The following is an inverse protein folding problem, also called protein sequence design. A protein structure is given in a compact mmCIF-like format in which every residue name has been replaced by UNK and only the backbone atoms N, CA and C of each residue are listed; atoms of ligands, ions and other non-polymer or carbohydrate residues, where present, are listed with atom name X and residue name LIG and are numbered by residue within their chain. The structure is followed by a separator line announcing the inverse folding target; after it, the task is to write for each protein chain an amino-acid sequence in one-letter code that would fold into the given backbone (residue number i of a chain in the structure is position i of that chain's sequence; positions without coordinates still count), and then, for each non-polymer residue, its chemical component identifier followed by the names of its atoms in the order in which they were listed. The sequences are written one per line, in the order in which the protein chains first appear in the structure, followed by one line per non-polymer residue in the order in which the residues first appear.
data_IF_423389008195
#
_entry.id   IF_423389008195
#
_cell.length_a   1.000
_cell.length_b   1.000
_cell.length_c   1.000
_cell.angle_alpha   90.00
_cell.angle_beta   90.00
_cell.angle_gamma   90.00
#
_symmetry.space_group_name_H-M   'P 1'
#
loop_
_entity.id
_entity.type
_entity.pdbx_description
1 polymer ?
#
# COMPACT_ATOMS: atom_id res chain seq x y z
N UNK A 1 -12.05 -9.42 11.20
CA UNK A 1 -10.99 -9.17 10.62
C UNK A 1 -9.40 -9.69 11.44
N UNK A 2 -8.40 -8.95 10.23
CA UNK A 2 -6.95 -9.90 10.62
C UNK A 2 -6.31 -8.99 12.03
N UNK A 3 -5.61 -10.18 12.55
CA UNK A 3 -4.51 -9.38 13.87
C UNK A 3 -3.54 -8.89 13.48
N UNK A 4 -3.37 -7.60 13.81
CA UNK A 4 -2.76 -6.05 13.20
C UNK A 4 -1.34 -5.41 14.31
N UNK A 5 -0.30 -5.50 13.57
CA UNK A 5 0.03 -4.56 14.29
C UNK A 5 0.18 -2.75 13.80
N UNK A 6 -0.44 -1.98 14.76
CA UNK A 6 -0.59 -0.55 14.00
C UNK A 6 0.25 0.53 14.22
N UNK A 7 1.19 0.86 13.11
CA UNK A 7 1.98 2.14 13.19
C UNK A 7 1.47 3.53 13.27
N UNK A 8 1.37 4.49 14.37
CA UNK A 8 0.93 5.63 13.96
C UNK A 8 1.79 6.66 14.13
N UNK A 9 1.72 7.38 12.99
CA UNK A 9 2.73 7.82 12.01
C UNK A 9 2.44 9.46 12.65
N UNK A 10 3.78 9.75 13.67
CA UNK A 10 3.69 11.67 13.58
C UNK A 10 4.46 12.24 12.43
N UNK A 11 4.28 12.25 11.56
CA UNK A 11 4.80 12.85 10.46
C UNK A 11 6.59 12.42 10.09
N UNK A 12 6.55 11.21 10.37
CA UNK A 12 7.84 10.21 10.65
C UNK A 12 8.14 10.11 8.87
N UNK A 13 8.73 9.82 8.30
CA UNK A 13 9.48 9.13 7.44
C UNK A 13 9.41 7.09 7.82
N UNK A 14 9.71 7.16 8.78
CA UNK A 14 9.91 5.85 9.12
C UNK A 14 8.66 4.75 9.64
N UNK A 15 7.49 5.72 9.47
CA UNK A 15 6.15 4.81 9.77
C UNK A 15 5.89 3.50 8.36
N UNK A 16 6.30 4.19 6.93
CA UNK A 16 6.30 3.50 5.93
C UNK A 16 7.38 2.84 5.41
N UNK A 17 8.40 2.90 6.29
CA UNK A 17 9.56 1.52 6.63
C UNK A 17 8.92 0.37 7.35
N UNK A 18 9.21 1.17 7.92
CA UNK A 18 8.23 -0.28 9.74
C UNK A 18 7.17 -0.73 9.32
N UNK A 19 5.81 -0.48 8.63
CA UNK A 19 4.89 -1.16 8.40
C UNK A 19 5.51 -2.33 6.99
N UNK A 20 6.15 -1.79 6.04
CA UNK A 20 7.07 -2.22 5.38
C UNK A 20 7.64 -3.96 5.55
N UNK A 21 8.82 -3.20 6.53
CA UNK A 21 9.47 -4.56 7.50
C UNK A 21 8.71 -5.37 8.26
N UNK A 22 7.92 -4.47 8.95
CA UNK A 22 6.64 -5.64 9.73
C UNK A 22 5.94 -7.13 8.49
N UNK A 23 5.70 -6.32 7.53
CA UNK A 23 4.63 -6.96 6.45
C UNK A 23 5.81 -8.16 5.67
N UNK A 24 7.07 -7.72 5.82
CA UNK A 24 8.06 -8.73 5.29
C UNK A 24 8.59 -10.07 5.92
N UNK A 25 8.33 -9.52 7.46
CA UNK A 25 8.31 -10.75 8.40
C UNK A 25 7.47 -11.12 8.46
N UNK A 26 6.35 -11.49 7.45
CA UNK A 26 5.12 -12.18 7.67
C UNK A 26 3.45 -11.86 8.79
N UNK A 27 3.79 -10.18 8.81
CA UNK A 27 2.55 -10.03 9.86
C UNK A 27 1.85 -8.77 9.52
N UNK A 28 0.46 -8.84 9.41
CA UNK A 28 -0.52 -7.73 8.96
C UNK A 28 0.16 -6.19 9.45
N UNK A 29 0.09 -5.41 9.46
CA UNK A 29 0.17 -3.93 9.81
C UNK A 29 0.12 -3.00 8.88
N UNK A 30 -0.77 -1.78 9.77
CA UNK A 30 -1.74 -0.46 8.93
C UNK A 30 -0.85 0.57 9.96
N UNK A 31 -0.87 1.78 9.30
CA UNK A 31 -0.42 2.63 9.48
C UNK A 31 -1.76 3.72 9.66
N UNK A 32 -1.54 4.70 10.58
CA UNK A 32 -2.63 5.18 11.27
C UNK A 32 -2.27 6.45 11.73
N UNK A 33 -2.62 7.48 11.28
CA UNK A 33 -2.51 9.12 12.05
C UNK A 33 -3.02 9.25 13.56
N UNK A 34 -2.03 10.24 13.94
CA UNK A 34 -1.99 10.14 15.74
C UNK A 34 -3.40 10.40 16.30
N UNK A 35 -4.51 11.16 15.75
CA UNK A 35 -6.35 11.18 16.10
C UNK A 35 -6.77 9.55 15.58
N UNK A 36 -6.68 8.51 16.08
CA UNK A 36 -6.72 7.28 16.22
C UNK A 36 -8.15 7.31 17.19
N UNK A 37 -9.00 6.19 16.45
CA UNK A 37 -10.33 6.13 17.08
C UNK A 37 -10.22 4.36 17.89
N UNK A 38 -10.88 4.42 18.85
CA UNK A 38 -11.04 2.61 19.53
C UNK A 38 -11.53 2.09 18.24
N UNK A 39 -11.80 2.18 17.38
CA UNK A 39 -12.41 1.20 16.45
C UNK A 39 -11.52 1.09 15.43
N UNK A 40 -10.40 1.72 14.97
CA UNK A 40 -9.17 1.40 14.16
C UNK A 40 -7.94 0.51 15.41
N UNK A 41 -8.26 0.39 16.72
CA UNK A 41 -7.54 -0.25 17.06
C UNK A 41 -8.26 -1.39 17.27
N UNK A 42 -9.30 -2.20 16.46
CA UNK A 42 -9.78 -3.32 16.70
C UNK A 42 -8.95 -4.40 16.22
N UNK A 43 -8.65 -5.40 16.83
CA UNK A 43 -7.66 -6.39 16.41
C UNK A 43 -6.50 -6.25 16.33
N UNK A 44 -5.51 -5.31 17.06
CA UNK A 44 -4.57 -4.61 17.09
C UNK A 44 -3.56 -5.83 18.48
N UNK A 45 -2.60 -6.28 17.86
CA UNK A 45 -1.63 -6.72 18.72
C UNK A 45 -0.30 -6.18 18.87
N UNK A 46 -0.17 -5.12 18.67
CA UNK A 46 1.28 -4.27 19.00
C UNK A 46 0.96 -3.11 18.24
N UNK A 47 1.68 -1.63 19.33
CA UNK A 47 1.43 -0.21 18.82
C UNK A 47 2.75 0.08 18.68
N UNK A 48 3.07 0.75 17.14
CA UNK A 48 4.72 0.96 17.20
C UNK A 48 4.10 2.64 16.46
N UNK A 49 4.58 3.62 17.96
CA UNK A 49 4.91 4.82 17.49
C UNK A 49 6.09 5.73 16.59
N UNK A 50 5.92 5.43 15.36
CA UNK A 50 6.43 6.14 14.47
C UNK A 50 7.09 7.95 15.02
N UNK A 51 7.93 8.17 15.36
CA UNK A 51 8.06 9.77 15.65
C UNK A 51 9.66 9.61 16.08
N UNK A 52 9.88 10.78 15.79
CA UNK A 52 11.47 11.24 15.87
C UNK A 52 12.08 11.56 17.33
N UNK A 53 12.42 11.70 18.05
CA UNK A 53 13.16 12.39 19.48
C UNK A 53 12.93 13.24 19.60
N UNK A 54 11.24 13.68 19.28
CA UNK A 54 11.19 15.10 19.65
C UNK A 54 10.00 15.49 20.56
N UNK A 55 10.49 16.35 21.22
CA UNK A 55 9.61 16.98 22.16
C UNK A 55 8.05 17.62 21.92
N UNK A 56 7.98 18.02 20.75
CA UNK A 56 6.76 18.68 20.21
C UNK A 56 5.10 17.42 20.49
N UNK A 57 5.42 16.45 20.92
CA UNK A 57 4.00 15.32 21.26
C UNK A 57 3.69 14.58 22.16
N UNK A 58 4.13 15.36 23.51
CA UNK A 58 4.19 14.62 24.56
C UNK A 58 2.29 14.22 25.22
N UNK A 59 1.45 15.36 24.47
CA UNK A 59 0.19 15.44 25.20
C UNK A 59 -0.37 14.21 24.20
N UNK A 60 -0.55 14.43 22.83
CA UNK A 60 -0.91 13.87 21.95
C UNK A 60 -0.55 11.80 22.35
N UNK A 61 0.53 11.53 22.60
CA UNK A 61 0.99 10.56 23.20
C UNK A 61 0.62 9.81 24.50
N UNK A 62 0.34 11.11 25.21
CA UNK A 62 -0.35 10.69 26.86
C UNK A 62 -1.78 10.15 26.49
N UNK A 63 -2.33 11.11 25.92
CA UNK A 63 -3.78 10.91 25.35
C UNK A 63 -4.65 9.39 24.63
N UNK A 64 -3.39 9.41 23.73
CA UNK A 64 -3.03 8.00 23.11
C UNK A 64 -2.91 6.80 24.28
N UNK A 65 -1.81 6.51 25.01
CA UNK A 65 -1.85 6.09 26.00
C UNK A 65 -2.86 5.75 26.70
N UNK A 66 -4.08 6.92 27.49
CA UNK A 66 -4.94 6.61 28.15
C UNK A 66 -6.11 5.85 27.46
N UNK A 67 -6.08 5.96 26.11
CA UNK A 67 -7.24 5.64 25.20
C UNK A 67 -6.78 3.55 25.69
N UNK A 68 -5.23 3.71 25.44
CA UNK A 68 -5.12 2.19 25.53
C UNK A 68 -4.68 1.52 26.12
N UNK A 69 -4.29 2.23 27.31
CA UNK A 69 -4.07 1.27 28.42
C UNK A 69 -5.28 0.40 29.40
N UNK A 70 -6.25 0.47 28.87
CA UNK A 70 -7.15 -0.53 28.89
C UNK A 70 -6.79 -1.98 28.21
N UNK A 71 -6.46 -1.87 27.42
CA UNK A 71 -6.49 -3.17 25.97
C UNK A 71 -4.85 -4.01 25.93
N UNK A 72 -4.40 -4.05 27.34
CA UNK A 72 -3.15 -4.05 27.68
C UNK A 72 -2.17 -4.75 26.43
N UNK A 73 -2.05 -3.59 25.45
CA UNK A 73 -1.61 -4.08 24.16
C UNK A 73 -0.01 -3.30 24.32
N UNK A 74 1.45 -4.52 24.03
CA UNK A 74 2.39 -4.13 23.80
C UNK A 74 2.73 -2.92 23.08
N UNK A 75 3.60 -2.05 23.26
CA UNK A 75 3.62 -0.52 22.68
C UNK A 75 5.45 -0.08 22.50
N UNK A 76 5.67 0.08 21.23
CA UNK A 76 7.31 0.31 20.77
C UNK A 76 6.88 1.84 20.68
N UNK A 77 7.45 2.95 21.52
CA UNK A 77 8.30 4.41 21.13
C UNK A 77 9.35 4.30 20.82
N UNK A 78 9.51 4.57 19.54
CA UNK A 78 10.74 4.75 18.68
C UNK A 78 11.36 6.37 18.85
N UNK A 79 10.92 6.91 19.37
CA UNK A 79 11.24 8.31 19.85
C UNK A 79 12.16 8.28 21.13
N UNK A 80 12.31 7.00 21.79
CA UNK A 80 12.46 6.80 23.14
C UNK A 80 13.91 5.96 22.86
N UNK A 81 14.09 5.37 21.85
CA UNK A 81 14.85 4.08 21.48
C UNK A 81 16.21 5.28 20.60
N UNK A 82 17.05 4.84 21.25
CA UNK A 82 18.81 5.98 20.86
C UNK A 82 19.32 5.14 20.00
N UNK A 83 18.99 4.24 19.45
CA UNK A 83 19.87 3.32 18.38
C UNK A 83 19.06 3.32 17.06
N UNK A 84 17.48 3.54 16.92
CA UNK A 84 17.09 3.53 15.76
C UNK A 84 17.74 4.12 14.26
N UNK A 85 17.69 2.90 13.34
CA UNK A 85 18.62 3.60 12.28
C UNK A 85 17.80 2.97 11.17
N UNK A 86 16.79 3.78 10.01
CA UNK A 86 16.41 2.64 8.96
C UNK A 86 17.71 2.55 8.45
N UNK A 87 18.66 2.73 8.06
CA UNK A 87 20.48 2.16 7.70
C UNK A 87 20.70 0.68 7.82
N UNK A 88 20.24 0.53 8.99
CA UNK A 88 20.77 -0.73 9.77
C UNK A 88 19.34 -1.83 9.22
N UNK A 89 19.75 -2.53 8.13
CA UNK A 89 18.80 -4.33 7.90
C UNK A 89 18.78 -4.64 9.17
N UNK A 90 19.09 -4.25 10.23
CA UNK A 90 18.86 -5.28 11.57
C UNK A 90 16.91 -4.87 12.03
N UNK A 91 16.86 -6.00 11.37
CA UNK A 91 14.97 -6.76 11.30
C UNK A 91 14.98 -6.81 12.97
N UNK A 92 16.13 -7.34 13.86
CA UNK A 92 15.89 -8.12 15.69
C UNK A 92 15.28 -7.36 16.00
N UNK A 93 15.57 -5.95 15.95
CA UNK A 93 14.71 -4.67 17.11
C UNK A 93 12.95 -5.36 16.98
N UNK A 94 12.81 -5.43 15.47
CA UNK A 94 11.26 -5.54 15.18
C UNK A 94 10.90 -7.33 15.43
N UNK A 95 11.39 -7.99 15.19
CA UNK A 95 11.30 -9.14 15.52
C UNK A 95 11.06 -9.68 17.40
N UNK A 96 12.05 -8.85 18.08
CA UNK A 96 11.56 -9.19 19.15
C UNK A 96 10.76 -8.65 19.66
N UNK A 97 9.94 -6.93 19.49
CA UNK A 97 8.92 -6.35 19.54
C UNK A 97 7.55 -7.51 19.07
N UNK A 98 7.54 -8.05 18.05
CA UNK A 98 6.82 -8.49 17.41
C UNK A 98 6.68 -10.14 18.28
N UNK A 99 7.39 -10.54 18.50
CA UNK A 99 7.63 -12.06 19.86
C UNK A 99 6.98 -11.28 21.04
N UNK A 100 7.10 -10.10 21.64
CA UNK A 100 6.19 -9.53 22.73
C UNK A 100 4.55 -9.12 22.31
N UNK A 101 4.02 -9.42 21.26
CA UNK A 101 2.83 -9.35 20.67
C UNK A 101 2.14 -10.03 20.59
N UNK A 102 2.31 -12.01 20.92
CA UNK A 102 1.96 -12.72 20.72
C UNK A 102 1.22 -13.04 19.80
N UNK A 103 1.07 -12.72 18.71
CA UNK A 103 0.40 -13.67 17.65
C UNK A 103 0.70 -14.30 16.00
N UNK A 104 0.16 -14.83 15.68
CA UNK A 104 0.64 -16.08 14.51
C UNK A 104 0.78 -14.99 13.22
N UNK A 105 2.05 -15.57 12.72
CA UNK A 105 2.25 -14.73 11.05
C UNK A 105 0.56 -14.92 10.21
N UNK A 106 0.75 -13.71 10.08
CA UNK A 106 -0.66 -13.83 8.68
C UNK A 106 -0.91 -12.73 7.84
N UNK A 107 0.41 -12.43 7.23
CA UNK A 107 0.84 -11.85 6.04
C UNK A 107 1.73 -12.75 5.28
N UNK A 108 1.30 -13.76 3.98
CA UNK A 108 1.65 -14.75 3.00
C UNK A 108 1.11 -14.46 2.16
N UNK A 109 1.56 -14.92 1.14
CA UNK A 109 0.93 -14.46 -0.36
C UNK A 109 -0.23 -14.92 -0.26
N UNK A 110 -0.84 -15.87 -0.41
CA UNK A 110 -1.87 -16.31 -0.50
C UNK A 110 -2.72 -15.32 0.35
N UNK A 111 -2.82 -15.02 1.81
CA UNK A 111 -3.40 -14.21 2.42
C UNK A 111 -3.79 -12.90 2.12
N UNK A 112 -2.61 -12.47 1.53
CA UNK A 112 -2.59 -10.84 0.78
C UNK A 112 -3.34 -10.85 -0.40
N UNK A 113 -4.00 -12.05 -1.48
CA UNK A 113 -3.95 -12.23 -2.16
C UNK A 113 -5.72 -12.23 -2.05
N UNK A 114 -5.86 -13.33 -1.06
CA UNK A 114 -7.50 -13.04 -0.35
C UNK A 114 -8.48 -12.02 0.24
N UNK A 115 -7.18 -10.99 0.94
CA UNK A 115 -7.36 -9.71 1.57
C UNK A 115 -7.68 -8.75 0.19
N UNK A 116 -6.77 -8.62 -0.81
CA UNK A 116 -6.72 -8.03 -1.59
C UNK A 116 -8.17 -8.19 -2.67
N UNK A 117 -8.67 -9.35 -3.09
CA UNK A 117 -10.04 -10.03 -4.05
C UNK A 117 -10.94 -9.56 -3.02
N UNK A 118 -10.90 -9.60 -1.72
CA UNK A 118 -12.74 -9.13 -0.99
C UNK A 118 -12.09 -7.89 -1.48
N UNK A 119 -11.10 -7.19 -0.92
CA UNK A 119 -11.68 -5.29 -0.60
C UNK A 119 -11.66 -5.19 -2.15
N UNK A 120 -11.39 -5.43 -3.24
CA UNK A 120 -12.18 -4.84 -4.52
C UNK A 120 -13.42 -5.47 -4.60
N UNK A 121 -13.54 -6.54 -4.14
CA UNK A 121 -15.08 -6.92 -4.09
C UNK A 121 -16.50 -5.73 -3.50
N UNK A 122 -15.46 -5.31 -2.43
CA UNK A 122 -16.17 -4.20 -1.29
C UNK A 122 -16.24 -2.98 -1.83
N UNK A 123 -15.19 -2.62 -2.24
CA UNK A 123 -15.20 -1.05 -2.92
C UNK A 123 -15.45 -1.12 -4.16
N UNK A 124 -15.93 -1.39 -4.84
CA UNK A 124 -16.34 -1.51 -6.10
C UNK A 124 -18.15 -2.39 -6.66
N UNK A 125 -18.69 -2.18 -4.92
CA UNK A 125 -19.82 -2.85 -5.58
C UNK A 125 -20.59 -2.12 -6.71
N UNK A 126 -21.45 -2.61 -7.03
CA UNK A 126 -22.13 -1.49 -8.23
C UNK A 126 -21.45 -0.63 -8.89
N UNK A 127 -19.92 -0.54 -9.08
CA UNK A 127 -19.12 0.36 -10.09
C UNK A 127 -18.54 -0.47 -11.19
N UNK A 128 -18.34 -0.07 -12.37
CA UNK A 128 -17.77 -0.30 -13.39
C UNK A 128 -15.88 0.41 -13.08
N UNK A 129 -14.72 0.00 -13.78
CA UNK A 129 -13.73 0.16 -12.99
C UNK A 129 -12.47 0.32 -14.34
N UNK A 130 -12.28 1.74 -14.47
CA UNK A 130 -11.11 2.20 -15.88
C UNK A 130 -10.02 2.12 -14.94
N UNK A 131 -9.15 1.06 -15.88
CA UNK A 131 -7.64 1.13 -15.28
C UNK A 131 -6.86 1.83 -16.22
N UNK A 132 -5.85 2.84 -16.02
CA UNK A 132 -4.98 2.62 -16.85
C UNK A 132 -3.45 1.87 -16.63
N UNK A 133 -3.27 1.14 -18.00
CA UNK A 133 -2.54 0.17 -18.24
C UNK A 133 -0.80 0.67 -18.33
N UNK A 134 -0.05 0.54 -18.14
CA UNK A 134 1.48 0.95 -17.61
C UNK A 134 2.38 0.77 -18.89
N UNK A 135 1.93 -0.80 -19.28
CA UNK A 135 2.90 -1.49 -19.76
C UNK A 135 3.53 -2.74 -18.59
N UNK A 136 3.55 -2.30 -17.56
CA UNK A 136 4.08 -2.61 -16.07
C UNK A 136 3.98 -3.53 -15.69
N UNK A 137 4.30 -4.38 -15.13
CA UNK A 137 4.07 -5.36 -14.08
C UNK A 137 2.76 -5.64 -13.41
N UNK A 138 2.99 -4.18 -12.77
CA UNK A 138 1.99 -4.00 -11.52
C UNK A 138 0.53 -3.53 -11.90
N UNK A 139 0.45 -2.81 -13.30
CA UNK A 139 -0.53 -2.75 -13.38
C UNK A 139 -1.51 -3.92 -14.31
N UNK A 140 -0.41 -4.56 -14.46
CA UNK A 140 -0.96 -6.11 -15.15
C UNK A 140 -1.29 -6.97 -14.66
N UNK A 141 -0.85 -6.75 -13.55
CA UNK A 141 -1.45 -7.90 -11.97
C UNK A 141 -2.82 -7.10 -11.53
N UNK A 142 -2.36 -5.79 -11.14
CA UNK A 142 -3.76 -5.11 -10.79
C UNK A 142 -4.84 -5.75 -11.58
N UNK A 143 -4.83 -5.47 -13.19
CA UNK A 143 -5.98 -5.95 -14.14
C UNK A 143 -6.51 -7.19 -14.24
N UNK A 144 -5.29 -8.07 -13.97
CA UNK A 144 -5.98 -9.26 -13.39
C UNK A 144 -6.88 -9.80 -12.75
N UNK A 145 -6.13 -9.01 -11.43
CA UNK A 145 -7.06 -9.34 -9.98
C UNK A 145 -8.74 -9.13 -10.15
N UNK A 146 -8.97 -6.88 -10.84
CA UNK A 146 -10.18 -6.86 -11.10
C UNK A 146 -10.86 -7.37 -12.18
N UNK A 147 -10.23 -8.01 -13.30
CA UNK A 147 -10.88 -9.02 -13.82
C UNK A 147 -11.27 -10.05 -13.25
N UNK A 148 -10.78 -10.86 -12.37
CA UNK A 148 -10.57 -11.85 -11.88
C UNK A 148 -12.00 -11.84 -10.77
N UNK A 149 -12.27 -10.79 -10.09
CA UNK A 149 -13.08 -10.42 -9.34
C UNK A 149 -14.32 -9.94 -10.23
N UNK A 150 -14.47 -8.97 -11.15
CA UNK A 150 -15.74 -8.00 -11.58
C UNK A 150 -16.23 -8.89 -12.77
N UNK A 151 -15.31 -9.19 -13.50
CA UNK A 151 -15.24 -9.55 -14.76
C UNK A 151 -15.32 -8.69 -15.88
N UNK A 152 -15.32 -9.27 -16.99
CA UNK A 152 -14.53 -8.24 -18.24
C UNK A 152 -15.57 -7.08 -18.39
N UNK A 153 -16.82 -7.73 -18.18
CA UNK A 153 -17.92 -6.67 -18.17
C UNK A 153 -17.88 -5.34 -17.58
N UNK A 154 -17.26 -5.71 -16.60
CA UNK A 154 -17.23 -4.27 -15.46
C UNK A 154 -15.83 -3.51 -15.11
N UNK A 155 -14.78 -4.13 -16.52
CA UNK A 155 -13.26 -3.46 -16.09
C UNK A 155 -13.13 -3.29 -17.68
N UNK A 156 -12.20 -1.97 -17.64
CA UNK A 156 -11.41 -1.77 -18.80
C UNK A 156 -10.30 -1.56 -18.61
N UNK A 157 -9.70 -1.87 -19.14
CA UNK A 157 -7.83 -1.47 -19.42
C UNK A 157 -7.62 -0.18 -20.44
N UNK A 158 -6.83 0.56 -20.10
CA UNK A 158 -7.09 1.86 -21.09
C UNK A 158 -5.44 2.27 -21.11
N UNK A 159 -4.52 2.08 -22.08
CA UNK A 159 -2.90 2.18 -22.76
C UNK A 159 -2.91 3.04 -23.57
N UNK A 160 -2.25 4.21 -22.91
CA UNK A 160 -2.12 5.61 -23.70
C UNK A 160 -0.88 5.59 -24.00
N UNK A 161 -0.65 5.97 -25.58
CA UNK A 161 0.66 6.40 -25.95
C UNK A 161 1.03 7.39 -26.13
N UNK A 162 1.74 8.19 -25.62
CA UNK A 162 2.33 9.49 -25.15
C UNK A 162 3.84 10.00 -25.73
N UNK A 163 3.73 9.09 -26.92
CA UNK A 163 5.62 9.05 -27.60
C UNK A 163 6.70 9.12 -27.06
N UNK A 164 6.58 8.63 -25.63
CA UNK A 164 8.07 8.18 -25.32
C UNK A 164 7.60 7.14 -25.07
N UNK A 165 7.32 5.94 -25.93
CA UNK A 165 7.80 4.60 -25.78
C UNK A 165 8.42 3.81 -26.50
N UNK A 166 9.62 3.11 -26.60
CA UNK A 166 10.19 2.19 -27.45
C UNK A 166 9.35 2.48 -29.00
N UNK A 167 10.31 2.00 -29.74
CA UNK A 167 10.08 1.50 -30.90
C UNK A 167 9.19 0.17 -30.60
N UNK A 168 7.97 -0.12 -31.25
CA UNK A 168 7.56 -1.52 -30.77
C UNK A 168 6.94 -2.09 -29.89
N UNK A 169 7.50 -1.19 -28.70
CA UNK A 169 7.23 -1.24 -27.42
C UNK A 169 5.41 -1.66 -27.04
N UNK A 170 4.56 -0.98 -28.08
CA UNK A 170 3.00 -1.06 -28.54
C UNK A 170 2.17 -2.30 -28.66
N UNK A 171 3.27 -2.80 -29.69
CA UNK A 171 3.00 -4.42 -29.99
C UNK A 171 3.36 -5.31 -29.12
N UNK A 172 4.27 -5.09 -28.52
CA UNK A 172 4.81 -6.44 -27.27
C UNK A 172 3.94 -5.98 -26.36
N UNK A 173 3.46 -5.11 -25.70
CA UNK A 173 2.24 -4.77 -24.76
C UNK A 173 1.19 -5.51 -24.91
N UNK A 174 0.77 -5.44 -26.57
CA UNK A 174 -0.81 -5.82 -26.75
C UNK A 174 -0.62 -6.82 -26.44
N UNK A 175 0.61 -7.62 -27.28
CA UNK A 175 0.59 -9.26 -27.61
C UNK A 175 0.64 -9.78 -26.18
N UNK A 176 1.52 -9.24 -25.33
CA UNK A 176 1.34 -9.78 -23.60
C UNK A 176 0.02 -9.80 -23.26
N UNK A 177 -0.74 -8.28 -23.00
CA UNK A 177 -2.65 -8.65 -23.05
C UNK A 177 -2.97 -9.80 -23.79
N UNK A 178 -3.09 -9.92 -24.86
CA UNK A 178 -3.53 -10.98 -25.34
C UNK A 178 -3.08 -12.44 -24.88
N UNK A 179 -1.74 -12.45 -25.05
CA UNK A 179 -1.33 -13.83 -24.88
C UNK A 179 -1.71 -14.19 -23.08
N UNK A 180 -2.36 -13.00 -22.23
CA UNK A 180 -2.76 -13.37 -20.70
C UNK A 180 -4.10 -13.82 -20.85
N UNK A 181 -4.94 -13.68 -22.05
CA UNK A 181 -6.10 -13.77 -22.38
C UNK A 181 -6.95 -12.16 -22.13
N UNK A 182 -6.50 -11.43 -21.52
CA UNK A 182 -7.31 -10.09 -21.77
C UNK A 182 -7.64 -9.72 -22.75
N UNK A 183 -9.12 -9.01 -23.45
CA UNK A 183 -9.97 -8.81 -24.40
C UNK A 183 -10.46 -7.27 -24.30
N UNK A 184 -10.47 -7.25 -23.07
CA UNK A 184 -11.33 -5.68 -22.22
C UNK A 184 -10.34 -4.60 -22.22
N UNK A 185 -9.29 -4.51 -23.17
CA UNK A 185 -8.68 -3.39 -22.66
C UNK A 185 -8.46 -2.11 -24.02
N UNK A 186 -8.37 -0.97 -24.56
CA UNK A 186 -8.19 -0.08 -25.32
C UNK A 186 -6.96 0.26 -25.43
N UNK A 187 -6.10 0.69 -26.50
CA UNK A 187 -5.59 1.43 -26.74
C UNK A 187 -5.44 2.46 -27.73
N UNK A 188 -4.79 3.72 -26.90
CA UNK A 188 -4.68 5.47 -27.34
C UNK A 188 -3.15 5.59 -28.11
N UNK A 189 -3.61 6.07 -29.01
CA UNK A 189 -2.38 6.74 -29.36
C UNK A 189 -2.14 8.04 -29.54
N UNK A 190 -1.95 8.95 -28.68
CA UNK A 190 -1.58 10.39 -28.96
C UNK A 190 -0.18 10.65 -28.80
N UNK A 191 0.71 9.69 -29.70
CA UNK A 191 2.18 10.21 -30.28
C UNK A 191 2.21 11.44 -31.18
N UNK A 192 0.93 11.08 -32.18
CA UNK A 192 0.70 12.06 -33.08
C UNK A 192 -0.24 13.86 -33.15
N UNK A 193 -0.32 13.61 -31.74
CA UNK A 193 -0.72 15.55 -31.35
C UNK A 193 0.55 16.13 -31.25
N UNK A 194 0.88 16.61 -32.16
CA UNK A 194 1.78 17.52 -32.48
C UNK A 194 1.91 18.89 -31.63
N UNK A 195 1.97 19.38 -30.39
CA UNK A 195 2.14 20.53 -30.11
C UNK A 195 2.73 21.22 -31.18
N UNK A 196 1.29 22.05 -31.52
CA UNK A 196 1.53 23.21 -32.66
C UNK A 196 1.71 24.43 -31.67
N UNK A 197 3.14 24.62 -31.32
CA UNK A 197 3.61 25.66 -30.78
C UNK A 197 4.21 27.09 -31.54
N UNK A 198 2.65 27.11 -31.51
CA UNK A 198 2.55 28.55 -32.37
C UNK A 198 3.88 29.89 -31.10
N UNK A 199 4.76 29.52 -31.22
CA UNK A 199 5.93 30.35 -31.07
C UNK A 199 6.20 30.98 -32.10
N UNK A 200 5.25 32.34 -32.73
CA UNK A 200 5.82 33.01 -33.61
C UNK A 200 6.49 34.28 -32.52
N UNK A 201 7.91 34.05 -32.61
CA UNK A 201 8.53 35.41 -32.01
C UNK A 201 8.64 36.13 -32.94
N UNK A 202 8.39 37.49 -32.81
CA UNK A 202 8.05 38.63 -33.24
C UNK A 202 9.37 39.71 -32.43
#
# INVERSE_FOLDING_TARGET
MKEKIVVINFESEYAHFLAKSIRFLGYYSEIQIPNISLNDLENTKGIIFARKNDENFPSIISEINEQITNFNIPILDLGKEKNFSTKSNDNKFLENFIETCNFKKNWEVQQILEYTLEKIKTETINKNVLLFLKGEFKSTVIFALLNKVLGKERVLGLHINNGFLRENEIEIITQQYINLGFTNFILEDESEDEIESDYDLD
#
